data_IF_888745925488
#
_entry.id   IF_888745925488
#
_cell.length_a   1.000
_cell.length_b   1.000
_cell.length_c   1.000
_cell.angle_alpha   90.00
_cell.angle_beta   90.00
_cell.angle_gamma   90.00
#
_symmetry.space_group_name_H-M   'P 1'
#
loop_
_entity.id
_entity.type
_entity.pdbx_description
1 polymer ?
#
# COMPACT_ATOMS: atom_id res chain seq x y z
N UNK A 1 29.33 -12.79 -4.61
CA UNK A 1 29.55 -11.96 -5.74
C UNK A 1 27.53 -11.54 -5.73
N UNK A 2 27.55 -10.47 -5.19
CA UNK A 2 26.51 -9.76 -5.22
C UNK A 2 25.19 -9.43 -6.18
N UNK A 3 24.32 -10.86 -5.65
CA UNK A 3 22.86 -10.13 -6.31
C UNK A 3 22.16 -9.51 -5.35
N UNK A 4 22.43 -7.86 -5.52
CA UNK A 4 21.80 -6.84 -4.85
C UNK A 4 20.37 -7.21 -5.81
N UNK A 5 19.10 -6.95 -4.88
CA UNK A 5 17.99 -7.14 -5.65
C UNK A 5 17.73 -5.97 -6.31
N UNK A 6 17.47 -5.92 -7.65
CA UNK A 6 17.10 -4.64 -8.39
C UNK A 6 15.41 -4.29 -9.03
N UNK A 7 15.31 -3.32 -8.06
CA UNK A 7 14.15 -2.77 -8.42
C UNK A 7 14.10 -1.60 -9.07
N UNK A 8 13.33 -1.68 -10.38
CA UNK A 8 13.24 -0.38 -11.42
C UNK A 8 12.06 0.46 -11.35
N UNK A 9 12.50 1.57 -12.06
CA UNK A 9 11.24 2.88 -11.92
C UNK A 9 11.27 2.37 -13.82
N UNK A 10 10.03 3.14 -14.53
CA UNK A 10 10.14 2.34 -15.84
C UNK A 10 9.18 3.99 -16.05
N UNK A 11 9.37 4.64 -16.82
CA UNK A 11 8.53 5.91 -17.27
C UNK A 11 8.52 6.49 -18.77
N UNK A 12 7.34 7.11 -19.59
CA UNK A 12 7.51 7.52 -20.78
C UNK A 12 7.79 8.72 -20.84
N UNK A 13 8.59 9.41 -21.40
CA UNK A 13 8.74 10.68 -21.66
C UNK A 13 7.20 11.71 -23.02
N UNK A 14 7.59 12.83 -23.11
CA UNK A 14 6.29 13.21 -23.83
C UNK A 14 6.52 12.97 -25.72
N UNK A 15 7.70 12.43 -26.03
CA UNK A 15 7.82 11.98 -27.12
C UNK A 15 7.76 10.49 -27.39
N UNK A 16 7.02 9.71 -26.48
CA UNK A 16 7.11 8.40 -26.32
C UNK A 16 7.84 7.36 -25.99
N UNK A 17 9.48 7.99 -25.54
CA UNK A 17 10.54 7.01 -25.46
C UNK A 17 10.41 6.82 -23.94
N UNK A 18 10.55 4.81 -23.60
CA UNK A 18 10.43 4.41 -22.52
C UNK A 18 11.67 4.92 -21.60
N UNK A 19 11.78 5.75 -20.59
CA UNK A 19 12.93 5.01 -20.07
C UNK A 19 12.91 3.99 -18.75
N UNK A 20 14.14 3.66 -18.29
CA UNK A 20 14.08 2.78 -16.93
C UNK A 20 15.21 3.24 -16.29
N UNK A 21 15.06 3.60 -14.98
CA UNK A 21 16.27 3.56 -13.70
C UNK A 21 16.20 2.71 -12.71
N UNK A 22 17.16 2.07 -12.62
CA UNK A 22 17.72 0.87 -11.90
C UNK A 22 17.81 2.03 -10.50
N UNK A 23 16.88 0.84 -9.21
CA UNK A 23 17.12 1.23 -8.01
C UNK A 23 18.40 0.50 -7.00
N UNK A 24 18.98 0.73 -6.64
CA UNK A 24 20.25 -0.11 -6.08
C UNK A 24 19.78 -0.11 -4.83
N UNK A 25 19.50 -0.88 -3.56
CA UNK A 25 19.25 -0.42 -2.07
C UNK A 25 21.54 -0.08 -1.71
N UNK A 26 22.27 0.15 -2.37
CA UNK A 26 23.41 0.37 -1.76
C UNK A 26 22.87 1.89 -2.14
N UNK A 27 22.57 2.62 -2.46
CA UNK A 27 22.05 3.74 -2.95
C UNK A 27 20.46 4.27 -2.31
N UNK A 28 20.32 3.73 -1.27
CA UNK A 28 18.96 3.98 -0.05
C UNK A 28 18.27 5.02 -0.43
N UNK A 29 18.14 6.22 -1.23
CA UNK A 29 17.80 7.51 -1.61
C UNK A 29 18.02 7.51 -2.92
N UNK A 30 16.57 8.28 -3.55
CA UNK A 30 16.78 8.49 -5.30
C UNK A 30 15.58 10.10 -4.93
N UNK A 31 16.23 10.54 -5.88
CA UNK A 31 15.18 11.98 -5.67
C UNK A 31 14.80 11.72 -7.25
N UNK A 32 13.47 12.81 -7.04
CA UNK A 32 12.63 12.76 -8.42
C UNK A 32 12.33 14.49 -8.08
N UNK A 33 12.54 15.05 -9.53
CA UNK A 33 12.30 16.12 -9.77
C UNK A 33 12.96 16.79 -10.83
N UNK A 34 12.89 18.22 -11.27
CA UNK A 34 13.15 18.87 -12.66
C UNK A 34 14.81 19.77 -12.32
N UNK A 35 14.63 19.44 -10.81
CA UNK A 35 16.32 20.35 -11.10
C UNK A 35 17.51 18.98 -11.76
N UNK A 36 18.35 19.98 -12.35
CA UNK A 36 19.42 19.05 -12.75
C UNK A 36 20.17 17.86 -11.98
N UNK A 37 20.60 18.25 -10.26
CA UNK A 37 20.52 17.36 -9.20
C UNK A 37 19.76 16.27 -8.93
N UNK A 38 18.97 16.27 -9.55
CA UNK A 38 17.80 14.96 -9.06
C UNK A 38 18.28 13.87 -9.83
N UNK A 39 18.06 12.41 -9.14
CA UNK A 39 18.52 10.98 -9.65
C UNK A 39 17.97 11.14 -10.62
N UNK A 40 16.44 11.11 -10.81
CA UNK A 40 15.23 10.79 -12.20
C UNK A 40 15.00 12.26 -11.93
N UNK A 41 15.47 12.72 -13.05
CA UNK A 41 15.20 14.13 -13.87
C UNK A 41 14.34 14.09 -14.76
N UNK A 42 13.08 14.81 -14.40
CA UNK A 42 11.97 14.87 -14.99
C UNK A 42 11.73 16.66 -15.74
N UNK A 43 12.73 17.16 -16.79
CA UNK A 43 13.00 18.51 -17.10
C UNK A 43 11.87 18.63 -18.07
N UNK A 44 11.22 18.14 -18.68
CA UNK A 44 10.06 18.29 -19.71
C UNK A 44 8.88 18.58 -19.18
N UNK A 45 8.44 18.57 -17.96
CA UNK A 45 7.80 18.09 -17.14
C UNK A 45 7.07 19.78 -15.90
N UNK A 46 6.84 21.19 -16.50
CA UNK A 46 6.31 21.75 -15.75
C UNK A 46 5.78 21.85 -14.42
N UNK A 47 4.76 20.92 -14.51
CA UNK A 47 4.07 20.73 -13.13
C UNK A 47 5.25 19.47 -12.26
N UNK A 48 5.81 19.16 -12.49
CA UNK A 48 7.33 18.78 -11.58
C UNK A 48 7.75 19.79 -11.09
N UNK A 49 8.04 20.02 -9.34
CA UNK A 49 8.87 20.72 -8.48
C UNK A 49 10.26 20.28 -8.93
N UNK A 50 11.32 21.28 -8.31
CA UNK A 50 12.72 20.95 -8.22
C UNK A 50 13.03 19.87 -7.80
N UNK A 51 12.15 19.75 -6.87
CA UNK A 51 12.36 18.51 -5.78
C UNK A 51 10.90 18.18 -5.82
N UNK A 52 10.56 16.99 -6.64
CA UNK A 52 9.11 16.66 -5.78
C UNK A 52 8.86 15.66 -4.92
N UNK A 53 9.19 14.64 -5.36
CA UNK A 53 9.40 13.50 -4.59
C UNK A 53 10.98 13.17 -4.09
N UNK A 54 10.90 11.93 -3.03
CA UNK A 54 12.42 11.17 -2.70
C UNK A 54 11.50 9.77 -2.27
N UNK A 55 12.78 8.83 -3.24
CA UNK A 55 12.43 7.23 -3.63
C UNK A 55 13.26 7.15 -1.80
N UNK A 56 12.90 6.50 -0.81
CA UNK A 56 14.19 5.95 0.51
C UNK A 56 14.00 4.62 0.42
N UNK A 57 15.43 3.74 0.11
CA UNK A 57 15.53 2.64 0.80
C UNK A 57 15.17 2.57 2.01
N UNK A 58 13.94 1.44 2.93
CA UNK A 58 13.58 1.34 4.25
C UNK A 58 13.86 0.06 4.44
N UNK A 59 15.10 -0.67 5.11
CA UNK A 59 15.03 -2.27 5.17
C UNK A 59 15.55 -2.55 3.57
N UNK A 60 14.45 -3.74 3.06
CA UNK A 60 14.28 -4.71 2.45
C UNK A 60 13.41 -3.65 0.87
N UNK A 61 12.74 -2.68 1.32
CA UNK A 61 11.37 -1.72 0.67
C UNK A 61 11.72 -0.46 0.15
N UNK A 62 11.16 0.41 -1.05
CA UNK A 62 11.10 0.99 -1.30
C UNK A 62 10.31 2.32 -1.10
N UNK A 63 10.04 3.61 -0.21
CA UNK A 63 9.37 4.21 0.06
C UNK A 63 9.09 5.50 -0.62
N UNK A 64 8.01 5.90 -1.23
CA UNK A 64 7.80 7.47 -1.74
C UNK A 64 7.84 8.42 -0.62
N UNK A 65 8.13 9.56 -0.81
CA UNK A 65 7.60 10.99 0.27
C UNK A 65 7.59 11.73 -0.64
N UNK A 66 6.79 12.93 -0.34
CA UNK A 66 6.71 14.07 -0.94
C UNK A 66 7.31 15.66 -0.01
N UNK A 67 6.65 15.49 1.54
CA UNK A 67 7.04 15.97 2.78
C UNK A 67 6.96 17.42 2.28
N UNK A 68 5.53 18.14 1.50
CA UNK A 68 5.36 19.24 0.94
C UNK A 68 6.34 20.07 -0.27
N UNK A 69 6.79 19.02 -0.55
CA UNK A 69 8.25 19.28 -1.59
C UNK A 69 7.60 19.73 -2.99
N UNK A 70 6.64 18.79 -3.36
CA UNK A 70 5.26 18.97 -4.49
C UNK A 70 4.69 20.07 -4.04
N UNK A 71 4.82 21.21 -5.12
CA UNK A 71 3.43 21.86 -5.41
C UNK A 71 2.03 21.30 -6.22
N UNK A 72 1.91 20.02 -6.57
CA UNK A 72 0.70 19.30 -6.79
C UNK A 72 0.05 18.40 -6.46
N UNK A 73 1.30 18.00 -5.26
CA UNK A 73 1.30 16.87 -5.08
C UNK A 73 1.50 15.18 -5.66
N UNK A 74 2.64 14.28 -4.66
CA UNK A 74 2.79 13.37 -5.51
C UNK A 74 1.34 11.99 -5.62
N UNK A 75 0.94 11.47 -6.45
CA UNK A 75 -0.22 10.59 -6.29
C UNK A 75 0.34 9.04 -6.17
N UNK A 76 0.02 7.79 -5.67
CA UNK A 76 0.25 6.91 -6.15
C UNK A 76 -0.91 6.18 -6.59
N UNK A 77 -1.18 5.45 -7.67
CA UNK A 77 -2.46 4.11 -7.99
C UNK A 77 -3.32 5.32 -8.19
N UNK A 78 -3.33 6.51 -8.15
CA UNK A 78 -4.48 7.62 -8.50
C UNK A 78 -4.66 8.36 -7.31
N UNK A 79 -4.41 7.83 -5.95
CA UNK A 79 -4.61 8.62 -5.02
C UNK A 79 -3.12 9.48 -4.57
N UNK A 80 -4.05 10.37 -3.94
CA UNK A 80 -2.71 11.62 -3.44
C UNK A 80 -1.96 10.71 -2.05
N UNK A 81 -0.43 11.32 -2.13
CA UNK A 81 0.37 10.71 -1.18
C UNK A 81 0.06 11.63 0.17
N UNK A 82 -0.01 11.07 1.20
CA UNK A 82 0.09 12.03 2.55
C UNK A 82 0.80 11.18 3.55
N UNK A 83 2.29 11.84 3.51
CA UNK A 83 3.40 11.45 4.46
C UNK A 83 4.29 10.53 3.27
N UNK A 84 4.43 9.58 3.87
CA UNK A 84 5.44 8.16 3.20
C UNK A 84 3.94 6.86 2.91
N UNK A 85 4.18 6.64 1.82
CA UNK A 85 4.32 5.17 1.51
C UNK A 85 5.41 4.70 0.43
N UNK A 86 5.28 3.23 0.92
CA UNK A 86 6.06 2.08 0.76
C UNK A 86 5.24 1.66 -0.87
N UNK A 87 6.06 1.22 -2.16
CA UNK A 87 6.21 1.41 -3.26
C UNK A 87 6.13 -0.15 -3.16
N UNK A 88 5.16 -0.89 -4.03
CA UNK A 88 4.94 -2.20 -4.18
C UNK A 88 5.14 -2.84 -5.42
N UNK A 89 5.60 -4.03 -6.34
CA UNK A 89 5.60 -4.17 -7.29
C UNK A 89 4.06 -4.03 -8.53
N UNK A 90 4.66 -3.05 -9.13
CA UNK A 90 3.77 -2.64 -10.01
C UNK A 90 2.75 -1.30 -10.28
N UNK A 91 3.35 -0.67 -8.62
CA UNK A 91 2.60 0.36 -8.45
C UNK A 91 2.78 1.60 -9.62
N UNK A 92 2.01 2.32 -9.53
CA UNK A 92 2.14 3.45 -10.82
C UNK A 92 2.04 5.03 -9.49
N UNK A 93 3.23 5.24 -9.81
CA UNK A 93 3.62 6.76 -9.24
C UNK A 93 3.27 7.71 -10.41
N UNK A 94 2.29 8.86 -10.05
CA UNK A 94 2.20 9.92 -10.94
C UNK A 94 2.51 11.11 -9.87
N UNK A 95 3.68 12.08 -10.82
CA UNK A 95 4.32 13.34 -10.81
C UNK A 95 4.48 14.10 -11.53
N UNK A 96 3.60 15.42 -11.41
CA UNK A 96 2.66 16.51 -12.36
C UNK A 96 2.16 15.46 -13.69
N UNK A 97 2.35 15.49 -14.75
CA UNK A 97 1.82 14.80 -15.58
C UNK A 97 2.92 13.29 -15.64
N UNK A 98 4.02 13.16 -15.38
CA UNK A 98 4.67 12.18 -15.56
C UNK A 98 4.08 10.91 -14.88
N UNK A 99 3.83 9.66 -15.82
CA UNK A 99 3.52 8.30 -14.77
C UNK A 99 4.40 7.50 -14.88
N UNK A 100 5.21 7.24 -13.64
CA UNK A 100 6.33 6.01 -13.56
C UNK A 100 5.54 5.01 -12.78
N UNK A 101 6.24 3.78 -13.54
CA UNK A 101 5.97 2.60 -12.98
C UNK A 101 6.85 1.67 -12.09
N UNK A 102 6.50 1.28 -10.71
CA UNK A 102 7.64 0.67 -9.92
C UNK A 102 7.55 -0.82 -10.10
N UNK A 103 9.26 -1.12 -10.24
CA UNK A 103 8.88 -2.64 -10.92
C UNK A 103 9.83 -3.36 -9.89
N UNK A 104 9.95 -4.15 -9.07
CA UNK A 104 10.29 -4.82 -7.98
C UNK A 104 10.31 -6.20 -8.57
N UNK A 105 12.19 -6.44 -9.44
CA UNK A 105 12.87 -7.58 -9.58
C UNK A 105 13.52 -8.24 -8.44
N UNK A 106 12.76 -9.74 -7.56
CA UNK A 106 13.97 -10.73 -6.67
C UNK A 106 13.19 -10.11 -5.41
N UNK A 107 12.69 -11.15 -4.73
CA UNK A 107 12.10 -10.78 -3.34
C UNK A 107 11.32 -12.20 -2.40
N UNK A 108 11.24 -13.24 -3.30
CA UNK A 108 10.63 -14.16 -2.21
C UNK A 108 11.20 -14.85 -1.02
N UNK A 109 12.22 -13.64 -0.39
CA UNK A 109 12.81 -14.05 1.12
C UNK A 109 12.95 -12.37 1.93
N UNK A 110 11.65 -12.31 2.66
CA UNK A 110 11.64 -11.50 3.62
C UNK A 110 10.10 -11.45 4.50
N UNK A 111 9.81 -13.34 4.45
CA UNK A 111 8.93 -12.87 5.52
C UNK A 111 10.00 -13.57 6.85
N UNK A 112 9.29 -12.87 7.47
CA UNK A 112 10.28 -12.73 9.09
C UNK A 112 11.47 -11.51 9.52
N UNK A 113 11.09 -10.54 9.95
CA UNK A 113 11.85 -10.02 10.82
C UNK A 113 11.97 -8.15 10.69
N UNK A 114 11.25 -7.72 11.39
CA UNK A 114 11.23 -6.97 12.53
C UNK A 114 10.11 -5.68 12.40
N UNK A 115 9.48 -5.42 13.91
CA UNK A 115 8.79 -4.46 14.10
C UNK A 115 8.79 -3.25 13.32
N UNK A 116 8.00 -2.00 13.21
CA UNK A 116 7.55 -0.90 12.74
C UNK A 116 6.62 -0.54 11.96
N UNK A 117 5.69 -0.13 12.88
CA UNK A 117 4.05 0.48 12.41
C UNK A 117 3.85 0.61 10.99
N UNK A 118 4.03 0.40 9.88
CA UNK A 118 2.96 0.78 8.78
C UNK A 118 2.24 0.00 8.52
N UNK A 119 1.08 0.35 8.68
CA UNK A 119 -0.52 -0.36 8.31
C UNK A 119 -0.54 -0.73 7.09
N UNK A 120 -0.92 -2.09 6.85
CA UNK A 120 -0.85 -2.58 5.39
C UNK A 120 -1.66 -1.94 4.57
N UNK A 121 -1.41 -0.87 3.22
CA UNK A 121 -2.13 -0.55 2.33
C UNK A 121 -3.06 -1.63 1.65
N UNK A 122 -4.25 -1.27 1.75
CA UNK A 122 -5.39 -1.91 1.68
C UNK A 122 -6.22 -2.01 0.30
N UNK A 123 -5.41 -1.39 -0.64
CA UNK A 123 -5.79 -0.97 -1.83
C UNK A 123 -5.57 -2.34 -2.59
N UNK A 124 -5.46 -3.59 -1.74
CA UNK A 124 -5.16 -4.46 -2.80
C UNK A 124 -6.23 -5.71 -2.19
N UNK A 125 -7.03 -5.24 -1.26
CA UNK A 125 -8.40 -6.24 -0.94
C UNK A 125 -9.89 -6.39 -2.42
N UNK A 126 -9.82 -7.55 -3.01
CA UNK A 126 -11.01 -7.95 -3.61
C UNK A 126 -12.37 -7.09 -3.40
N UNK A 127 -13.25 -7.31 -4.23
CA UNK A 127 -14.60 -6.58 -3.27
C UNK A 127 -15.05 -7.80 -2.58
N UNK A 128 -14.76 -9.42 -2.49
CA UNK A 128 -15.31 -10.04 -1.60
C UNK A 128 -14.73 -10.07 -0.13
N UNK A 129 -13.55 -9.49 -0.38
CA UNK A 129 -12.63 -9.66 0.74
C UNK A 129 -13.13 -8.00 1.29
N UNK A 130 -13.60 -6.86 0.59
CA UNK A 130 -14.04 -6.03 1.10
C UNK A 130 -15.43 -6.05 2.15
N UNK A 131 -16.06 -6.91 1.60
CA UNK A 131 -17.32 -7.16 1.64
C UNK A 131 -17.32 -8.24 3.12
N UNK A 132 -16.43 -8.88 2.87
CA UNK A 132 -16.19 -9.86 4.68
C UNK A 132 -15.73 -8.71 5.35
N UNK A 133 -14.89 -7.88 5.11
CA UNK A 133 -14.28 -6.82 6.57
C UNK A 133 -15.54 -6.35 6.62
N UNK A 134 -16.07 -5.50 5.90
CA UNK A 134 -17.29 -4.88 6.27
C UNK A 134 -18.81 -5.55 6.85
N UNK A 135 -19.01 -6.50 6.48
CA UNK A 135 -19.29 -7.52 7.41
C UNK A 135 -19.29 -8.22 8.38
N UNK A 136 -17.48 -8.16 8.88
CA UNK A 136 -17.17 -8.27 10.06
C UNK A 136 -17.40 -7.34 10.81
N UNK A 137 -17.33 -6.00 10.84
CA UNK A 137 -17.25 -4.79 11.02
C UNK A 137 -18.89 -4.41 11.42
N UNK A 138 -19.61 -4.82 10.78
CA UNK A 138 -20.96 -4.26 10.80
C UNK A 138 -21.58 -4.01 12.27
N UNK A 139 -21.19 -4.90 13.28
CA UNK A 139 -21.76 -4.58 14.90
C UNK A 139 -20.89 -3.72 15.41
N UNK A 140 -20.44 -2.82 14.90
CA UNK A 140 -19.73 -1.68 15.68
C UNK A 140 -20.39 -0.17 15.26
N UNK A 141 -21.47 -0.51 13.78
CA UNK A 141 -21.77 0.77 13.95
C UNK A 141 -22.55 1.40 14.56
N UNK A 142 -23.33 1.02 15.99
CA UNK A 142 -24.26 1.23 16.97
C UNK A 142 -23.74 1.61 18.14
N UNK A 143 -22.45 2.50 18.26
CA UNK A 143 -21.67 2.32 19.38
C UNK A 143 -21.13 2.16 20.17
N UNK A 144 -21.42 0.56 20.47
CA UNK A 144 -21.31 0.10 21.10
C UNK A 144 -19.68 -0.50 21.41
N UNK A 145 -19.08 0.21 22.14
CA UNK A 145 -17.51 0.12 22.29
C UNK A 145 -17.20 -1.54 22.51
N UNK A 146 -17.73 -2.40 22.90
CA UNK A 146 -17.65 -3.84 23.41
C UNK A 146 -18.90 -4.52 22.43
N UNK A 147 -18.76 -4.33 21.57
CA UNK A 147 -19.64 -4.81 20.20
C UNK A 147 -18.33 -5.84 19.92
N UNK A 148 -18.92 -7.23 19.87
CA UNK A 148 -18.20 -8.34 19.36
C UNK A 148 -18.08 -8.43 17.67
N UNK A 149 -17.12 -8.65 16.82
CA UNK A 149 -17.36 -8.81 15.65
C UNK A 149 -18.50 -9.72 15.00
N UNK A 150 -18.77 -10.17 13.77
CA UNK A 150 -19.91 -10.91 13.53
C UNK A 150 -19.17 -12.09 13.45
N UNK A 151 -19.70 -13.43 13.71
CA UNK A 151 -19.40 -14.57 13.21
C UNK A 151 -18.97 -15.27 12.15
N UNK A 152 -18.48 -16.70 11.80
CA UNK A 152 -18.14 -16.86 10.53
C UNK A 152 -19.64 -17.16 9.76
N UNK A 153 -20.55 -17.96 10.21
CA UNK A 153 -21.73 -18.33 10.03
C UNK A 153 -22.66 -16.95 9.65
N UNK A 154 -22.54 -15.71 10.40
CA UNK A 154 -23.34 -14.57 10.45
C UNK A 154 -22.83 -14.01 9.10
N UNK A 155 -21.48 -13.78 9.02
CA UNK A 155 -21.02 -13.45 7.53
C UNK A 155 -21.73 -13.85 6.11
N UNK A 156 -21.20 -15.69 6.25
CA UNK A 156 -21.79 -16.24 5.46
C UNK A 156 -23.31 -16.08 4.86
N UNK A 157 -23.98 -16.32 5.87
CA UNK A 157 -25.78 -16.32 5.55
C UNK A 157 -25.57 -14.69 4.56
N UNK A 158 -25.15 -13.43 5.58
CA UNK A 158 -25.54 -12.19 5.08
C UNK A 158 -24.76 -12.06 3.47
N UNK A 159 -23.60 -12.59 2.89
CA UNK A 159 -22.92 -12.41 2.10
C UNK A 159 -23.20 -13.38 0.75
N UNK A 160 -24.12 -14.71 1.53
CA UNK A 160 -24.42 -15.70 0.39
C UNK A 160 -23.37 -16.44 -0.12
N UNK A 161 -22.18 -16.97 1.03
CA UNK A 161 -21.18 -17.49 0.36
C UNK A 161 -20.77 -18.35 1.31
N UNK A 162 -20.63 -19.51 1.48
CA UNK A 162 -20.52 -20.99 2.14
C UNK A 162 -19.17 -20.32 3.64
N UNK A 163 -19.03 -21.18 4.72
CA UNK A 163 -18.56 -21.03 5.74
C UNK A 163 -17.08 -21.13 5.39
N UNK A 164 -16.63 -21.86 5.22
CA UNK A 164 -15.37 -22.52 4.14
C UNK A 164 -14.74 -21.24 2.89
N UNK A 165 -15.84 -20.97 2.11
CA UNK A 165 -14.74 -19.47 1.31
C UNK A 165 -14.74 -18.48 2.52
N UNK A 166 -15.77 -17.91 3.21
CA UNK A 166 -15.07 -16.70 4.58
C UNK A 166 -13.74 -17.49 4.90
N UNK A 167 -13.60 -18.80 5.51
CA UNK A 167 -12.35 -18.58 6.38
C UNK A 167 -11.09 -18.47 5.46
N UNK A 168 -11.55 -19.05 3.95
CA UNK A 168 -10.33 -18.43 3.48
C UNK A 168 -10.09 -16.91 3.21
N UNK A 169 -11.27 -16.22 2.91
CA UNK A 169 -11.07 -14.80 3.05
C UNK A 169 -10.64 -14.50 4.13
N UNK A 170 -11.00 -14.49 5.27
CA UNK A 170 -10.32 -14.06 6.84
C UNK A 170 -9.11 -14.65 6.90
N UNK A 171 -8.72 -15.58 6.67
CA UNK A 171 -7.08 -15.64 6.51
C UNK A 171 -6.32 -15.12 5.91
N UNK A 172 -7.05 -15.22 4.36
CA UNK A 172 -5.83 -13.92 3.39
C UNK A 172 -5.94 -12.40 4.21
N UNK A 173 -7.27 -11.94 5.20
CA UNK A 173 -7.64 -10.70 5.69
C UNK A 173 -6.30 -11.19 6.88
N UNK A 174 -6.51 -11.86 7.24
CA UNK A 174 -5.61 -11.73 8.86
C UNK A 174 -4.14 -11.78 8.39
N UNK A 175 -3.73 -12.43 7.44
CA UNK A 175 -2.65 -11.96 7.24
C UNK A 175 -1.57 -10.85 6.48
N UNK A 176 -2.90 -10.04 5.62
CA UNK A 176 -2.54 -8.66 5.21
C UNK A 176 -2.99 -8.18 5.34
N UNK A 177 -3.43 -8.32 7.31
CA UNK A 177 -3.57 -7.17 8.52
C UNK A 177 -2.50 -7.52 9.46
N UNK A 178 -1.58 -8.04 9.65
CA UNK A 178 -0.70 -8.61 10.21
C UNK A 178 -0.82 -9.18 12.22
N UNK A 179 -2.16 -9.57 11.99
CA UNK A 179 -2.67 -10.31 12.80
C UNK A 179 -3.19 -11.84 12.76
N UNK A 180 -2.20 -12.46 11.74
CA UNK A 180 -2.53 -14.10 12.24
C UNK A 180 -1.68 -14.78 12.92
N UNK A 181 -1.08 -14.58 13.84
CA UNK A 181 -0.81 -14.98 15.37
C UNK A 181 -1.43 -14.65 16.47
N UNK A 182 -2.36 -13.77 16.53
CA UNK A 182 -3.21 -13.92 17.35
C UNK A 182 -3.79 -14.72 17.98
N UNK A 183 -4.47 -14.73 19.15
CA UNK A 183 -5.64 -16.10 19.81
C UNK A 183 -6.98 -15.56 18.75
N UNK A 184 -7.42 -16.90 18.52
CA UNK A 184 -8.75 -16.93 17.15
C UNK A 184 -9.78 -15.82 18.33
N UNK A 185 -9.96 -15.95 18.85
CA UNK A 185 -10.87 -14.66 19.85
C UNK A 185 -10.25 -13.25 19.82
N UNK A 186 -9.07 -12.98 19.76
CA UNK A 186 -8.59 -12.12 19.69
C UNK A 186 -8.16 -11.31 18.08
N UNK A 187 -7.66 -12.19 17.29
CA UNK A 187 -7.74 -11.65 15.84
C UNK A 187 -8.86 -11.04 15.31
N UNK A 188 -10.11 -11.40 15.16
CA UNK A 188 -10.97 -11.00 14.79
C UNK A 188 -11.50 -8.97 14.84
N UNK A 189 -11.04 -8.80 16.48
CA UNK A 189 -11.31 -7.89 17.06
C UNK A 189 -10.25 -6.82 16.40
N UNK A 190 -8.93 -7.12 16.66
CA UNK A 190 -7.75 -6.80 15.86
C UNK A 190 -7.96 -5.96 14.66
N UNK A 191 -8.13 -6.93 13.33
CA UNK A 191 -8.76 -7.17 12.29
C UNK A 191 -9.68 -5.79 12.18
N UNK A 192 -10.92 -5.68 12.68
CA UNK A 192 -12.13 -5.06 13.16
C UNK A 192 -11.14 -3.62 13.15
N UNK A 193 -10.50 -3.51 14.29
CA UNK A 193 -9.85 -1.97 15.08
C UNK A 193 -8.81 -1.85 14.00
N UNK A 194 -8.05 -2.31 13.40
CA UNK A 194 -6.71 -1.90 12.53
C UNK A 194 -8.10 -1.59 11.32
N UNK A 195 -8.70 -2.28 10.66
CA UNK A 195 -10.01 -1.84 9.56
C UNK A 195 -10.08 -0.34 9.84
N UNK A 196 -10.73 -0.18 10.77
CA UNK A 196 -11.90 1.30 11.67
C UNK A 196 -10.39 2.01 11.32
N UNK A 197 -9.00 2.04 12.31
CA UNK A 197 -8.41 3.27 11.86
C UNK A 197 -7.13 3.54 10.70
N UNK A 198 -7.23 2.39 10.00
CA UNK A 198 -6.51 2.57 8.63
C UNK A 198 -7.64 3.20 7.75
N UNK A 199 -9.20 3.73 7.90
CA UNK A 199 -9.55 4.31 7.12
C UNK A 199 -10.55 3.60 5.59
N UNK A 200 -10.18 2.11 5.90
CA UNK A 200 -11.08 1.38 4.63
C UNK A 200 -12.33 1.25 4.65
N UNK A 201 -12.78 1.29 6.29
CA UNK A 201 -14.13 0.88 6.71
C UNK A 201 -14.43 2.10 7.37
N UNK A 202 -15.29 3.43 6.92
CA UNK A 202 -16.12 3.92 7.86
C UNK A 202 -17.17 3.69 7.80
N UNK A 203 -17.51 4.66 8.58
CA UNK A 203 -18.99 4.37 9.24
C UNK A 203 -20.06 4.83 8.03
N UNK A 204 -20.05 4.81 6.97
CA UNK A 204 -20.67 5.29 6.02
C UNK A 204 -21.01 3.56 4.90
N UNK A 205 -20.02 3.09 5.25
CA UNK A 205 -19.87 1.73 4.73
C UNK A 205 -20.74 0.55 5.75
N UNK A 206 -20.43 0.68 7.07
CA UNK A 206 -21.26 -0.13 7.50
C UNK A 206 -22.81 -0.07 7.71
#
# INVERSE_FOLDING_TARGET
MDRAVESRLSYSDKEGHHHTVDLSPTSARVTIGRSPGSDLLLTEDDEVSRLHAVLECVGSHWTILDDGLSRNGTFVNGERLAGRRRLRQGDSIRIGGTKIRYLEFGGALDEATRMGTDMPDVRSLTDTQRAVLTALCRPYKHGAAFANPASNQQIAQELFLSVDAIKTHLRALFAKFGVGDLPQNQKRVSLAERAMRSGIINERDL
#
